data_IF_185783141775
#
_entry.id   IF_185783141775
#
_cell.length_a   1.000
_cell.length_b   1.000
_cell.length_c   1.000
_cell.angle_alpha   90.00
_cell.angle_beta   90.00
_cell.angle_gamma   90.00
#
_symmetry.space_group_name_H-M   'P 1'
#
loop_
_entity.id
_entity.type
_entity.pdbx_description
1 polymer ?
#
# COMPACT_ATOMS: atom_id res chain seq x y z
N UNK A 1 -9.73 25.17 -23.90
CA UNK A 1 -8.61 25.00 -23.01
C UNK A 1 -6.91 24.58 -23.63
N UNK A 2 -5.54 25.52 -23.29
CA UNK A 2 -4.86 24.52 -24.18
C UNK A 2 -4.44 23.14 -23.54
N UNK A 3 -3.53 22.63 -24.63
CA UNK A 3 -3.53 21.09 -24.56
C UNK A 3 -2.42 21.12 -22.80
N UNK A 4 -2.20 19.71 -21.96
CA UNK A 4 -1.25 20.13 -20.87
C UNK A 4 0.17 19.64 -21.62
N UNK A 5 0.92 20.22 -20.90
CA UNK A 5 2.66 19.99 -21.09
C UNK A 5 2.80 18.59 -21.24
N UNK A 6 2.74 17.94 -19.26
CA UNK A 6 2.38 17.12 -19.22
C UNK A 6 1.53 15.78 -18.05
N UNK A 7 0.87 15.15 -18.16
CA UNK A 7 0.61 14.37 -17.58
C UNK A 7 0.97 13.21 -16.76
N UNK A 8 -0.05 13.02 -16.14
CA UNK A 8 0.55 11.72 -14.81
C UNK A 8 1.35 11.95 -13.88
N UNK A 9 2.29 10.95 -13.54
CA UNK A 9 3.46 11.03 -12.78
C UNK A 9 4.66 12.45 -13.61
N UNK A 10 5.04 12.52 -14.28
CA UNK A 10 5.95 13.59 -15.09
C UNK A 10 5.29 14.71 -14.87
N UNK A 11 4.29 15.05 -14.55
CA UNK A 11 3.43 16.62 -14.34
C UNK A 11 3.85 16.49 -12.52
N UNK A 12 3.57 15.63 -11.93
CA UNK A 12 3.78 15.72 -10.50
C UNK A 12 5.06 16.15 -10.20
N UNK A 13 6.02 14.90 -11.13
CA UNK A 13 7.01 15.07 -10.74
C UNK A 13 8.21 16.72 -11.51
N UNK A 14 7.81 17.39 -12.58
CA UNK A 14 8.44 18.19 -12.91
C UNK A 14 8.00 19.43 -12.12
N UNK A 15 6.59 19.23 -11.42
CA UNK A 15 6.03 20.36 -10.51
C UNK A 15 7.29 20.93 -9.55
N UNK A 16 7.44 19.39 -8.95
CA UNK A 16 8.49 19.49 -7.46
C UNK A 16 9.32 19.91 -7.90
N UNK A 17 9.82 19.71 -8.67
CA UNK A 17 11.56 19.86 -9.30
C UNK A 17 11.53 21.10 -9.48
N UNK A 18 10.68 21.47 -10.18
CA UNK A 18 10.40 23.00 -10.64
C UNK A 18 10.19 24.46 -9.12
N UNK A 19 9.51 23.54 -8.25
CA UNK A 19 9.38 24.46 -7.01
C UNK A 19 10.49 24.66 -6.49
N UNK A 20 11.05 23.30 -6.16
CA UNK A 20 12.58 23.76 -5.80
C UNK A 20 13.66 24.32 -6.51
N UNK A 21 13.81 24.42 -7.95
CA UNK A 21 14.43 25.16 -8.36
C UNK A 21 14.36 26.85 -8.24
N UNK A 22 12.98 26.97 -8.32
CA UNK A 22 12.29 28.03 -8.02
C UNK A 22 12.58 28.37 -6.93
N UNK A 23 12.74 28.08 -5.41
CA UNK A 23 12.21 28.47 -4.44
C UNK A 23 10.89 28.82 -3.92
N UNK A 24 9.98 27.65 -4.62
CA UNK A 24 8.55 28.45 -4.46
C UNK A 24 7.99 27.04 -3.79
N UNK A 25 6.51 27.04 -3.25
CA UNK A 25 5.72 26.08 -2.77
C UNK A 25 5.78 24.92 -4.46
N UNK A 26 5.57 23.74 -3.75
CA UNK A 26 4.73 22.78 -4.81
C UNK A 26 3.40 22.77 -5.09
N UNK A 27 2.71 22.45 -6.12
CA UNK A 27 1.45 22.52 -5.79
C UNK A 27 0.72 21.43 -4.82
N UNK A 28 1.41 20.64 -3.91
CA UNK A 28 0.91 19.81 -3.28
C UNK A 28 2.27 19.67 -2.15
N UNK A 29 2.13 19.95 -0.90
CA UNK A 29 3.37 20.12 -0.05
C UNK A 29 3.30 18.92 0.88
N UNK A 30 4.26 18.80 1.80
CA UNK A 30 4.19 17.55 2.87
C UNK A 30 3.15 17.31 3.94
N UNK A 31 2.65 18.60 4.12
CA UNK A 31 0.99 18.90 5.02
C UNK A 31 0.01 18.41 4.41
N UNK A 32 -0.11 18.45 3.00
CA UNK A 32 -1.30 17.94 2.20
C UNK A 32 -1.00 16.24 2.09
N UNK A 33 0.37 15.73 2.06
CA UNK A 33 0.61 14.54 1.89
C UNK A 33 0.56 13.68 3.10
N UNK A 34 0.61 14.11 4.02
CA UNK A 34 0.45 13.78 5.30
C UNK A 34 -1.10 13.37 5.52
N UNK A 35 -2.13 14.75 5.36
CA UNK A 35 -3.19 14.53 5.47
C UNK A 35 -3.87 13.39 4.82
N UNK A 36 -3.26 12.80 3.51
CA UNK A 36 -3.96 11.88 2.59
C UNK A 36 -3.56 10.38 3.72
N UNK A 37 -2.08 10.59 4.00
CA UNK A 37 -2.19 9.35 4.81
C UNK A 37 -2.75 8.92 5.72
N UNK A 38 -3.36 10.40 6.61
CA UNK A 38 -4.03 10.10 7.80
C UNK A 38 -5.46 9.72 7.73
N UNK A 39 -6.09 9.83 6.26
CA UNK A 39 -7.46 9.61 5.67
C UNK A 39 -7.34 7.84 5.53
N UNK A 40 -6.16 7.37 5.09
CA UNK A 40 -5.67 5.89 4.80
C UNK A 40 -5.92 5.11 5.63
N UNK A 41 -4.63 5.70 6.61
CA UNK A 41 -4.65 5.02 8.24
C UNK A 41 -5.79 5.08 9.03
N UNK A 42 -7.05 6.41 8.95
CA UNK A 42 -8.12 6.38 9.90
C UNK A 42 -9.54 4.98 8.93
N UNK A 43 -9.47 4.91 7.70
CA UNK A 43 -10.15 3.73 6.65
C UNK A 43 -9.58 2.65 7.39
N UNK A 44 -8.19 2.43 7.38
CA UNK A 44 -7.64 0.86 8.50
C UNK A 44 -8.20 0.92 9.56
N UNK A 45 -8.07 1.78 10.39
CA UNK A 45 -8.31 1.96 11.85
C UNK A 45 -9.63 1.68 12.20
N UNK A 46 -10.59 1.88 11.10
CA UNK A 46 -11.66 1.79 11.48
C UNK A 46 -12.71 0.20 10.79
N UNK A 47 -11.64 -0.34 9.95
CA UNK A 47 -12.35 -1.33 9.87
C UNK A 47 -11.98 -2.58 10.46
N UNK A 48 -10.31 -2.32 11.32
CA UNK A 48 -10.01 -3.04 12.25
C UNK A 48 -10.54 -3.28 13.52
N UNK A 49 -10.85 -1.77 13.98
CA UNK A 49 -11.81 -1.95 15.08
C UNK A 49 -13.32 -1.86 15.08
N UNK A 50 -13.80 -1.59 14.09
CA UNK A 50 -15.32 -1.69 13.41
C UNK A 50 -15.79 -0.67 14.42
N UNK A 51 -14.96 0.61 14.53
CA UNK A 51 -15.74 2.11 15.24
C UNK A 51 -15.20 3.10 14.50
N UNK A 52 -16.10 4.03 14.59
CA UNK A 52 -16.33 5.68 13.94
C UNK A 52 -14.66 6.28 14.33
N UNK A 53 -14.08 6.75 13.52
CA UNK A 53 -12.53 7.13 13.77
C UNK A 53 -12.74 8.92 13.79
N UNK A 54 -12.22 9.75 14.35
CA UNK A 54 -12.14 11.17 14.33
C UNK A 54 -10.74 11.18 13.79
N UNK A 55 -10.77 13.07 12.57
CA UNK A 55 -9.63 13.00 12.29
C UNK A 55 -9.23 14.47 13.03
N UNK A 56 -7.32 15.20 13.10
CA UNK A 56 -6.65 14.12 12.50
C UNK A 56 -6.35 12.66 13.93
N UNK A 57 -5.77 12.04 13.58
CA UNK A 57 -4.98 10.34 14.21
C UNK A 57 -3.98 11.19 15.19
N UNK A 58 -4.32 10.67 16.13
CA UNK A 58 -3.79 11.36 17.59
C UNK A 58 -2.17 10.95 17.75
N UNK A 59 -1.06 11.88 18.10
CA UNK A 59 0.01 10.78 18.16
C UNK A 59 0.63 10.24 18.77
N UNK A 60 -0.10 9.91 20.12
CA UNK A 60 -0.39 8.67 21.14
C UNK A 60 -0.99 7.32 20.46
N UNK A 61 -1.65 7.47 19.18
CA UNK A 61 -2.51 6.31 18.80
C UNK A 61 -2.05 5.40 18.12
N UNK A 62 -1.90 3.91 18.61
CA UNK A 62 -1.37 2.89 18.14
C UNK A 62 -1.09 2.97 16.49
N UNK A 63 -2.08 3.50 15.75
CA UNK A 63 -2.28 3.61 14.62
C UNK A 63 -1.21 4.42 13.50
N UNK A 64 -1.16 5.56 14.40
CA UNK A 64 -0.19 6.72 13.63
C UNK A 64 1.12 6.52 13.59
N UNK A 65 1.66 5.68 14.44
CA UNK A 65 2.82 5.06 14.12
C UNK A 65 3.35 3.66 12.96
N UNK A 66 4.80 3.56 12.52
CA UNK A 66 4.88 2.75 11.47
C UNK A 66 4.79 1.47 12.41
N UNK A 67 4.31 -0.04 11.67
CA UNK A 67 4.38 -1.54 12.69
C UNK A 67 3.07 -1.16 13.87
N UNK A 68 2.10 -0.58 13.68
CA UNK A 68 1.19 -0.28 14.75
C UNK A 68 0.16 -0.60 13.65
N UNK A 69 -0.29 -0.89 12.68
CA UNK A 69 -1.33 -1.54 11.54
C UNK A 69 -1.29 -2.74 11.66
N UNK A 70 0.18 -3.08 11.63
CA UNK A 70 0.71 -4.62 11.55
C UNK A 70 0.12 -5.59 12.90
N UNK A 71 0.76 -4.92 13.94
CA UNK A 71 0.01 -5.52 15.13
C UNK A 71 -1.05 -5.63 15.48
N UNK A 72 -1.97 -4.68 14.92
CA UNK A 72 -3.55 -4.77 15.36
C UNK A 72 -4.22 -5.36 14.28
N UNK A 73 -3.74 -5.56 13.04
CA UNK A 73 -4.38 -5.94 12.65
C UNK A 73 -5.46 -7.34 12.48
N UNK A 74 -6.59 -7.71 12.08
CA UNK A 74 -6.84 -9.15 12.24
C UNK A 74 -5.89 -10.31 11.75
N UNK A 75 -5.47 -11.06 12.12
CA UNK A 75 -4.81 -12.25 11.54
C UNK A 75 -5.77 -12.96 10.48
N UNK A 76 -5.59 -13.61 9.25
CA UNK A 76 -6.78 -14.44 8.39
C UNK A 76 -5.37 -15.16 8.09
N UNK A 77 -5.70 -16.10 8.43
CA UNK A 77 -5.12 -17.25 8.07
C UNK A 77 -3.05 -17.35 8.15
N UNK A 78 -2.80 -18.75 8.85
CA UNK A 78 -0.64 -18.19 8.28
C UNK A 78 -0.99 -19.00 7.32
N UNK A 79 -0.03 -18.06 6.32
CA UNK A 79 0.81 -18.07 5.42
C UNK A 79 1.48 -19.78 5.23
N UNK A 80 1.10 -21.13 5.35
CA UNK A 80 2.09 -22.32 5.44
C UNK A 80 2.86 -22.57 4.02
N UNK A 81 2.70 -22.07 3.23
CA UNK A 81 3.70 -22.13 2.15
C UNK A 81 4.00 -21.37 1.34
N UNK A 82 5.53 -20.63 0.97
CA UNK A 82 5.97 -19.90 -0.47
C UNK A 82 6.50 -20.37 -1.70
N UNK A 83 6.06 -20.06 -2.53
CA UNK A 83 6.39 -20.28 -3.68
C UNK A 83 7.62 -19.44 -4.22
N UNK A 84 8.68 -20.65 -4.06
CA UNK A 84 10.04 -19.99 -4.64
C UNK A 84 10.48 -19.62 -6.32
N UNK A 85 9.38 -19.81 -7.23
CA UNK A 85 9.54 -19.93 -8.48
C UNK A 85 8.57 -20.26 -9.34
N UNK A 86 7.90 -19.10 -10.19
CA UNK A 86 6.62 -19.14 -10.58
C UNK A 86 7.32 -19.52 -11.86
N UNK A 87 6.89 -20.74 -12.21
CA UNK A 87 6.74 -21.53 -13.25
C UNK A 87 5.73 -21.03 -14.55
N UNK A 88 5.33 -21.11 -15.70
CA UNK A 88 4.31 -20.97 -16.07
C UNK A 88 3.35 -22.14 -15.77
N UNK A 89 2.38 -21.67 -15.23
CA UNK A 89 1.10 -22.70 -14.65
C UNK A 89 -0.01 -22.18 -15.19
N UNK A 90 -0.67 -23.06 -15.90
CA UNK A 90 -2.15 -22.53 -16.98
C UNK A 90 -3.36 -22.01 -15.82
N UNK A 91 -2.98 -22.33 -14.22
CA UNK A 91 -3.64 -21.69 -13.30
C UNK A 91 -3.63 -20.94 -12.18
N UNK A 92 -3.88 -20.04 -11.65
CA UNK A 92 -3.05 -19.43 -10.62
C UNK A 92 -3.11 -20.23 -9.08
N UNK A 93 -1.74 -20.83 -8.72
CA UNK A 93 -2.37 -21.78 -7.48
C UNK A 93 -2.31 -21.19 -6.06
N UNK A 94 -3.49 -21.62 -5.39
CA UNK A 94 -3.89 -21.02 -4.16
C UNK A 94 -2.47 -21.26 -2.83
N UNK A 95 -1.60 -21.05 -3.21
CA UNK A 95 -0.67 -21.31 -2.10
C UNK A 95 -0.69 -23.00 -1.27
N UNK A 96 -2.02 -23.26 -1.04
CA UNK A 96 -2.20 -24.77 -0.61
C UNK A 96 -1.93 -26.19 -1.00
N UNK A 97 -1.90 -26.21 -2.39
CA UNK A 97 -1.64 -27.49 -3.17
C UNK A 97 -0.27 -27.53 -4.09
N UNK A 98 0.77 -26.73 -3.62
CA UNK A 98 2.27 -26.91 -4.65
C UNK A 98 3.21 -27.98 -4.35
N UNK A 99 2.68 -29.12 -3.59
CA UNK A 99 3.68 -29.59 -2.88
C UNK A 99 3.54 -30.88 -3.23
N UNK A 100 2.27 -31.58 -3.90
CA UNK A 100 1.50 -32.69 -4.14
C UNK A 100 1.54 -33.14 -5.76
N UNK A 101 2.52 -32.65 -6.49
CA UNK A 101 2.59 -33.83 -7.65
C UNK A 101 4.94 -33.56 -7.90
N UNK A 102 4.98 -35.07 -6.56
CA UNK A 102 6.22 -35.58 -7.30
C UNK A 102 5.97 -37.35 -6.90
N UNK A 103 5.88 -37.40 -8.29
CA UNK A 103 5.79 -39.17 -7.83
C UNK A 103 4.96 -39.81 -9.38
N UNK A 104 4.44 -39.26 -10.10
CA UNK A 104 4.46 -40.95 -11.16
C UNK A 104 5.03 -40.56 -12.81
N UNK A 105 6.01 -40.62 -12.41
CA UNK A 105 6.55 -40.73 -13.84
C UNK A 105 7.68 -42.26 -13.28
N UNK A 106 7.20 -43.65 -13.69
CA UNK A 106 7.56 -44.73 -13.68
C UNK A 106 6.55 -46.33 -14.17
N UNK A 107 6.28 -45.96 -15.42
CA UNK A 107 6.23 -47.62 -15.35
C UNK A 107 5.71 -47.12 -17.30
#
# INVERSE_FOLDING_TARGET
MPALTWTLHTGQIDDLLSAIERNTSPLVDGLQGKRALEVITAIYKSAITRRIVSLPIKHDDPFFRTGGLTALAPRFYEKSASVTRFREVDVIPLGKNLDERTHDEQK
#
